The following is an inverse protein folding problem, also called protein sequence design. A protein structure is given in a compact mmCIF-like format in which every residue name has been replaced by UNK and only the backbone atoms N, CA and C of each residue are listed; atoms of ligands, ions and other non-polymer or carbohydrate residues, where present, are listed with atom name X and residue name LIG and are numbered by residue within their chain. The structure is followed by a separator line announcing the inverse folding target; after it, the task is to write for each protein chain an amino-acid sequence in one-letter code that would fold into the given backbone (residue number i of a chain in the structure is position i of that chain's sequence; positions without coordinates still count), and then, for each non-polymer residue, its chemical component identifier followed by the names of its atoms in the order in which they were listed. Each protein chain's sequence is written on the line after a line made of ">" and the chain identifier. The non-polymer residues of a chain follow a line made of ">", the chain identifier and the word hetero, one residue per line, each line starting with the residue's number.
data_IF_367439248167
#
_entry.id   IF_367439248167
#
_cell.length_a   1.000
_cell.length_b   1.000
_cell.length_c   1.000
_cell.angle_alpha   90.00
_cell.angle_beta   90.00
_cell.angle_gamma   90.00
#
_symmetry.space_group_name_H-M   'P 1'
#
loop_
_entity.id
_entity.type
_entity.pdbx_description
1 polymer ?
#
# COMPACT_ATOMS: atom_id res chain seq x y z
N UNK A 1 13.79 -23.04 0.67
CA UNK A 1 13.14 -22.04 1.40
C UNK A 1 14.15 -20.71 1.59
N UNK A 2 13.09 -19.41 0.69
CA UNK A 2 13.52 -18.43 0.38
C UNK A 2 13.66 -17.53 2.02
N UNK A 3 14.06 -17.12 1.98
CA UNK A 3 14.64 -16.15 3.33
C UNK A 3 15.19 -14.76 3.30
N UNK A 4 14.25 -13.59 3.90
CA UNK A 4 14.52 -12.60 3.72
C UNK A 4 16.35 -11.47 3.44
N UNK A 5 16.94 -12.41 3.67
CA UNK A 5 18.22 -12.24 3.17
C UNK A 5 18.52 -12.40 1.68
N UNK A 6 17.77 -13.53 1.05
CA UNK A 6 17.78 -13.67 -0.50
C UNK A 6 16.89 -12.28 -1.41
N UNK A 7 16.10 -11.65 -0.67
CA UNK A 7 15.68 -10.30 -0.81
C UNK A 7 16.33 -8.81 -0.73
N UNK A 8 16.52 -8.26 -2.19
CA UNK A 8 17.08 -7.29 -2.13
C UNK A 8 16.76 -6.20 -2.93
N UNK A 9 16.74 -5.33 -3.78
CA UNK A 9 16.62 -4.41 -4.47
C UNK A 9 16.35 -4.13 -5.75
N UNK A 10 16.77 -5.04 -6.32
CA UNK A 10 16.70 -5.44 -7.68
C UNK A 10 15.15 -6.04 -8.17
N UNK A 11 14.90 -5.59 -9.13
CA UNK A 11 13.32 -5.88 -9.64
C UNK A 11 13.34 -7.60 -10.11
N UNK A 12 14.36 -7.95 -10.67
CA UNK A 12 14.17 -9.19 -11.16
C UNK A 12 14.43 -10.24 -9.88
N UNK A 13 15.00 -9.96 -8.47
CA UNK A 13 15.00 -10.75 -7.32
C UNK A 13 13.40 -10.56 -6.79
N UNK A 14 12.79 -9.69 -6.75
CA UNK A 14 11.95 -9.19 -5.94
C UNK A 14 10.73 -9.97 -6.94
N UNK A 15 10.53 -10.29 -8.25
CA UNK A 15 10.02 -10.74 -9.03
C UNK A 15 9.71 -12.11 -9.07
N UNK A 16 11.01 -13.07 -8.69
CA UNK A 16 11.18 -14.38 -8.14
C UNK A 16 10.79 -14.79 -6.85
N UNK A 17 10.78 -13.42 -6.00
CA UNK A 17 10.52 -14.66 -4.82
C UNK A 17 8.84 -14.25 -4.64
N UNK A 18 8.29 -13.31 -5.53
CA UNK A 18 6.62 -13.23 -5.35
C UNK A 18 6.33 -14.47 -6.23
N UNK A 19 7.45 -14.60 -7.68
CA UNK A 19 6.60 -15.52 -8.19
C UNK A 19 6.54 -17.35 -7.52
N UNK A 20 7.85 -17.75 -6.38
CA UNK A 20 7.34 -18.36 -5.43
C UNK A 20 6.50 -18.42 -4.55
N UNK A 21 6.38 -17.53 -3.88
CA UNK A 21 5.27 -17.27 -2.95
C UNK A 21 3.81 -17.40 -3.45
N UNK A 22 3.99 -17.05 -4.91
CA UNK A 22 2.35 -17.04 -5.27
C UNK A 22 2.06 -18.61 -5.56
N UNK A 23 3.04 -19.33 -5.98
CA UNK A 23 3.21 -20.99 -6.44
C UNK A 23 3.06 -21.38 -5.12
N UNK A 24 3.58 -20.82 -3.77
CA UNK A 24 3.76 -21.41 -2.32
C UNK A 24 3.05 -20.71 -1.51
N UNK A 25 1.29 -20.12 -1.45
CA UNK A 25 0.79 -18.95 -0.85
C UNK A 25 0.89 -19.65 1.20
N UNK A 26 0.83 -20.79 0.75
CA UNK A 26 0.99 -20.95 2.61
C UNK A 26 2.20 -19.92 3.18
N UNK A 27 3.58 -19.84 2.47
CA UNK A 27 4.55 -19.36 3.18
C UNK A 27 4.27 -17.92 3.09
N UNK A 28 3.23 -16.73 2.49
CA UNK A 28 2.67 -15.53 2.76
C UNK A 28 2.78 -15.34 4.06
N UNK A 29 2.39 -16.84 5.44
CA UNK A 29 1.99 -16.57 6.66
C UNK A 29 3.15 -16.26 7.13
N UNK A 30 4.22 -17.01 7.06
CA UNK A 30 6.00 -16.26 7.31
C UNK A 30 6.40 -14.99 7.30
N UNK A 31 5.84 -14.32 6.30
CA UNK A 31 6.37 -12.93 5.81
C UNK A 31 5.51 -12.01 6.77
N UNK A 32 4.01 -12.14 6.64
CA UNK A 32 3.23 -11.68 7.57
C UNK A 32 3.87 -11.80 9.36
N UNK A 33 3.71 -12.87 9.49
CA UNK A 33 4.48 -12.97 10.86
C UNK A 33 5.90 -12.50 11.02
N UNK A 34 6.72 -12.32 10.46
CA UNK A 34 7.96 -11.46 10.11
C UNK A 34 7.33 -9.94 10.33
N UNK A 35 6.75 -9.30 9.92
CA UNK A 35 6.07 -8.39 9.81
C UNK A 35 5.55 -7.93 11.40
N UNK A 36 4.69 -8.91 12.14
CA UNK A 36 4.44 -8.55 12.91
C UNK A 36 5.24 -8.68 13.97
N UNK A 37 5.75 -9.44 14.42
CA UNK A 37 7.12 -9.75 15.28
C UNK A 37 8.15 -8.41 14.98
N UNK A 38 8.31 -7.74 13.84
CA UNK A 38 9.56 -7.13 13.52
C UNK A 38 10.68 -7.62 13.97
N UNK A 39 11.02 -9.09 14.03
CA UNK A 39 12.26 -9.31 14.66
C UNK A 39 13.82 -9.26 14.52
N UNK A 40 13.92 -9.09 13.22
CA UNK A 40 14.85 -8.74 12.34
C UNK A 40 15.30 -7.64 11.46
N UNK A 41 16.46 -7.14 12.09
CA UNK A 41 16.92 -5.46 11.38
C UNK A 41 16.24 -5.23 10.07
N UNK A 42 15.72 -6.17 9.11
CA UNK A 42 15.36 -5.78 7.42
C UNK A 42 14.03 -6.72 7.19
N UNK A 43 13.08 -6.84 8.64
CA UNK A 43 11.97 -7.58 8.25
C UNK A 43 10.92 -6.95 7.45
N UNK A 44 11.30 -5.41 7.20
CA UNK A 44 10.75 -4.56 5.93
C UNK A 44 10.75 -5.67 4.91
N UNK A 45 11.95 -6.38 4.23
CA UNK A 45 12.17 -6.69 3.20
C UNK A 45 10.66 -7.58 2.98
N UNK A 46 10.39 -8.38 3.86
CA UNK A 46 8.93 -9.08 3.85
C UNK A 46 7.90 -8.01 3.67
N UNK A 47 7.62 -6.73 3.54
CA UNK A 47 6.82 -6.51 2.76
C UNK A 47 6.83 -5.80 1.30
N UNK A 48 8.57 -5.96 0.85
CA UNK A 48 9.06 -6.15 -0.50
C UNK A 48 8.17 -6.77 -1.44
N UNK A 49 8.96 -8.37 -0.67
CA UNK A 49 7.99 -9.30 -1.60
C UNK A 49 6.34 -9.33 -1.48
N UNK A 50 5.94 -9.13 -0.41
CA UNK A 50 4.02 -9.06 -0.69
C UNK A 50 3.52 -7.65 -1.42
N UNK A 51 4.58 -7.09 -1.51
CA UNK A 51 4.09 -5.39 -2.13
C UNK A 51 4.05 -6.20 -4.26
N UNK A 52 5.10 -6.54 -4.26
CA UNK A 52 5.44 -7.77 -5.99
C UNK A 52 4.67 -8.81 -6.19
N UNK A 53 4.17 -9.18 -4.51
CA UNK A 53 2.95 -10.83 -4.94
C UNK A 53 1.96 -9.65 -5.38
N UNK A 54 1.67 -8.64 -4.53
CA UNK A 54 0.34 -7.93 -5.11
C UNK A 54 0.06 -7.40 -6.38
N UNK A 55 1.59 -7.19 -7.02
CA UNK A 55 1.34 -6.62 -8.51
C UNK A 55 1.14 -7.83 -9.20
N UNK A 56 1.94 -8.81 -8.85
CA UNK A 56 1.75 -10.13 -10.19
C UNK A 56 0.52 -10.95 -10.49
N UNK A 57 -0.14 -10.92 -8.82
CA UNK A 57 -1.39 -11.77 -8.63
C UNK A 57 -1.89 -11.32 -7.18
N UNK A 58 -2.65 -10.40 -6.89
CA UNK A 58 -3.70 -9.62 -6.10
C UNK A 58 -4.37 -10.65 -5.62
N UNK A 59 -4.69 -11.61 -6.41
CA UNK A 59 -5.90 -12.97 -5.90
C UNK A 59 -5.12 -13.27 -4.84
N UNK A 60 -3.75 -13.87 -4.88
CA UNK A 60 -2.78 -14.82 -4.10
C UNK A 60 -2.84 -14.03 -2.84
N UNK A 61 -2.96 -12.74 -3.16
CA UNK A 61 -2.57 -11.91 -1.40
C UNK A 61 -4.04 -11.78 -1.02
N UNK A 62 -5.49 -11.38 -1.81
CA UNK A 62 -6.54 -10.84 -1.89
C UNK A 62 -7.13 -11.52 0.03
N UNK A 63 -6.60 -12.85 0.76
CA UNK A 63 -6.94 -13.66 1.53
C UNK A 63 -6.59 -13.35 2.91
N UNK A 64 -5.23 -12.40 2.82
CA UNK A 64 -4.46 -11.69 3.85
C UNK A 64 -4.70 -10.28 3.39
N UNK A 65 -5.43 -9.54 3.12
CA UNK A 65 -6.09 -7.96 3.03
C UNK A 65 -6.04 -7.93 4.38
N UNK A 66 -7.10 -7.99 5.18
CA UNK A 66 -7.46 -7.36 6.41
C UNK A 66 -6.36 -7.58 7.36
N UNK A 67 -5.47 -8.70 7.36
CA UNK A 67 -3.96 -8.85 8.49
C UNK A 67 -3.17 -7.79 7.62
N UNK A 68 -3.11 -7.31 6.60
CA UNK A 68 -2.08 -6.94 5.80
C UNK A 68 -2.34 -4.74 6.28
N UNK A 69 -3.88 -4.60 6.59
CA UNK A 69 -4.46 -4.01 6.85
C UNK A 69 -4.30 -3.37 8.10
N UNK A 70 -4.45 -4.21 9.05
CA UNK A 70 -3.91 -4.32 10.77
C UNK A 70 -2.47 -3.77 10.81
N UNK A 71 -1.42 -4.79 9.75
CA UNK A 71 -0.30 -4.50 10.05
C UNK A 71 0.26 -3.07 9.38
N UNK A 72 -0.53 -2.59 8.29
CA UNK A 72 -0.28 -1.40 7.76
C UNK A 72 -0.60 -0.18 9.32
N UNK A 73 -1.74 -0.46 10.09
CA UNK A 73 -1.86 0.64 11.17
C UNK A 73 -0.76 0.33 12.28
N UNK A 74 -0.32 -0.38 12.54
CA UNK A 74 0.94 -0.47 13.61
C UNK A 74 2.26 -0.45 12.98
N UNK A 75 2.74 0.19 11.73
CA UNK A 75 3.64 -0.28 11.10
C UNK A 75 4.30 1.59 10.98
N UNK A 76 5.59 1.60 11.42
CA UNK A 76 6.32 3.01 11.72
C UNK A 76 7.17 2.87 11.13
N UNK A 77 8.52 1.88 9.99
CA UNK A 77 9.41 1.48 9.61
C UNK A 77 8.82 2.13 8.10
N UNK A 78 9.44 3.72 7.32
CA UNK A 78 9.43 3.83 5.94
C UNK A 78 9.66 3.35 4.93
N UNK A 79 10.82 2.44 4.98
CA UNK A 79 10.84 0.69 4.44
C UNK A 79 9.92 0.11 4.36
N UNK A 80 8.75 -0.20 4.80
CA UNK A 80 7.65 -1.06 5.00
C UNK A 80 6.48 -0.35 4.76
N UNK A 81 6.52 1.17 5.11
CA UNK A 81 5.14 1.78 4.97
C UNK A 81 5.10 1.84 3.51
N UNK A 82 6.15 2.40 2.73
CA UNK A 82 5.75 2.77 0.93
C UNK A 82 5.26 1.49 0.22
N UNK A 83 5.68 0.02 0.85
CA UNK A 83 5.35 -1.10 0.18
C UNK A 83 3.74 -1.22 0.77
N UNK A 84 3.58 -1.09 1.81
CA UNK A 84 2.00 -1.20 2.13
C UNK A 84 0.98 -0.32 1.41
N UNK A 85 1.11 1.38 0.96
CA UNK A 85 0.63 2.07 0.79
C UNK A 85 0.70 1.68 -1.22
N UNK A 86 1.58 1.20 -1.77
CA UNK A 86 1.31 0.99 -2.40
C UNK A 86 0.40 -0.45 -2.80
N UNK A 87 0.29 -1.53 -1.98
CA UNK A 87 -0.33 -2.43 -1.86
C UNK A 87 -2.22 -2.14 -2.11
N UNK A 88 -2.64 -0.99 -0.83
CA UNK A 88 -3.34 -0.70 -0.64
C UNK A 88 -3.87 0.44 -2.17
N UNK A 89 -2.97 0.50 -3.08
CA UNK A 89 -3.56 1.55 -4.29
C UNK A 89 -3.58 0.77 -5.31
N UNK A 90 -3.24 -0.57 -5.19
CA UNK A 90 -3.14 -2.14 -6.17
C UNK A 90 -4.27 -2.78 -6.16
N UNK A 91 -4.77 -2.80 -4.67
CA UNK A 91 -6.17 -3.36 -4.37
C UNK A 91 -7.20 -1.89 -4.79
N UNK A 92 -6.99 -1.46 -4.37
CA UNK A 92 -8.32 -0.51 -4.89
C UNK A 92 -8.59 -0.19 -6.44
N UNK A 93 -7.07 -0.22 -7.13
CA UNK A 93 -7.52 0.24 -8.50
C UNK A 93 -8.01 -1.05 -9.19
N UNK A 94 -7.86 -2.27 -8.67
CA UNK A 94 -8.10 -3.71 -9.15
C UNK A 94 -9.81 -3.72 -8.89
N UNK A 95 -9.87 -3.59 -7.66
CA UNK A 95 -11.63 -3.14 -7.47
C UNK A 95 -12.51 -2.50 -7.99
N UNK A 96 -11.94 -1.39 -8.83
CA UNK A 96 -12.61 -0.50 -9.21
C UNK A 96 -12.63 -1.08 -10.59
N UNK A 97 -11.61 -1.81 -11.42
CA UNK A 97 -11.18 -2.19 -12.55
C UNK A 97 -11.85 -3.43 -12.79
N UNK A 98 -12.57 -4.13 -11.59
CA UNK A 98 -13.64 -5.14 -11.43
C UNK A 98 -12.65 -6.35 -12.00
N UNK A 99 -11.24 -6.12 -11.36
CA UNK A 99 -9.86 -7.09 -11.43
C UNK A 99 -9.70 -8.00 -10.49
N UNK A 100 -10.39 -7.88 -9.48
CA UNK A 100 -10.15 -8.84 -8.25
C UNK A 100 -11.44 -10.05 -8.28
N UNK A 101 -11.00 -11.24 -7.85
CA UNK A 101 -11.56 -12.70 -7.92
C UNK A 101 -12.81 -11.95 -6.96
N UNK A 102 -13.25 -11.18 -6.22
CA UNK A 102 -14.05 -10.92 -5.13
C UNK A 102 -13.95 -9.34 -4.81
N UNK A 103 -14.97 -8.76 -4.44
CA UNK A 103 -14.78 -7.02 -4.35
C UNK A 103 -14.49 -6.75 -3.33
N UNK A 104 -13.73 -5.80 -2.99
CA UNK A 104 -13.75 -5.53 -1.53
C UNK A 104 -14.92 -5.28 -0.39
N UNK A 105 -14.90 -5.31 0.99
CA UNK A 105 -15.95 -4.82 1.07
C UNK A 105 -15.50 -3.11 1.32
N UNK A 106 -16.98 -2.16 2.24
CA UNK A 106 -17.16 -1.21 2.31
C UNK A 106 -16.15 -0.90 3.48
N UNK A 107 -15.99 -1.66 4.33
CA UNK A 107 -14.99 -1.82 5.58
C UNK A 107 -13.75 -2.03 5.30
N UNK A 108 -13.45 -2.61 4.64
CA UNK A 108 -11.77 -2.93 3.58
C UNK A 108 -11.58 -1.58 3.25
N UNK A 109 -12.37 -0.76 2.35
CA UNK A 109 -12.08 0.14 1.36
C UNK A 109 -12.07 1.89 2.98
N UNK A 110 -12.80 1.44 3.21
CA UNK A 110 -12.90 2.13 4.99
C UNK A 110 -11.19 1.91 5.52
N UNK A 111 -11.64 1.39 5.71
CA UNK A 111 -10.08 1.33 6.98
C UNK A 111 -8.58 1.81 6.23
N UNK A 112 -8.61 1.08 4.48
CA UNK A 112 -7.39 1.74 3.73
C UNK A 112 -7.85 3.35 3.29
N UNK A 113 -8.86 3.29 3.37
CA UNK A 113 -8.93 5.65 3.44
C UNK A 113 -8.11 6.21 4.54
N UNK A 114 -8.65 5.38 5.67
CA UNK A 114 -8.05 6.40 6.74
C UNK A 114 -6.64 5.94 7.01
N UNK A 115 -6.07 4.69 7.02
CA UNK A 115 -4.67 4.42 6.34
C UNK A 115 -4.47 5.53 5.62
N UNK A 116 -4.34 5.46 5.05
CA UNK A 116 -4.28 6.82 3.72
C UNK A 116 -4.22 7.72 3.78
N UNK A 117 -5.44 8.42 4.39
CA UNK A 117 -5.38 9.95 5.26
C UNK A 117 -4.25 10.12 6.68
N UNK A 118 -3.80 8.98 7.28
CA UNK A 118 -3.30 8.80 8.82
C UNK A 118 -1.50 9.16 7.95
N UNK A 119 -1.04 8.54 6.71
CA UNK A 119 0.06 8.64 6.33
C UNK A 119 0.17 9.71 5.35
N UNK A 120 -1.07 10.73 4.85
CA UNK A 120 -1.10 11.66 3.93
C UNK A 120 -0.79 12.90 5.24
N UNK A 121 -1.38 13.10 6.22
CA UNK A 121 -0.95 13.96 7.40
C UNK A 121 0.12 13.85 8.11
N UNK A 122 0.55 12.79 8.59
CA UNK A 122 1.49 12.51 9.15
C UNK A 122 3.13 13.06 8.60
N UNK A 123 4.27 12.08 9.05
CA UNK A 123 5.30 12.47 8.77
C UNK A 123 6.22 11.31 8.28
N UNK A 124 5.23 11.25 6.80
CA UNK A 124 5.92 10.04 5.60
C UNK A 124 7.02 10.32 4.53
N UNK A 125 7.40 9.79 4.12
CA UNK A 125 7.95 9.90 2.92
C UNK A 125 7.24 10.11 1.88
N UNK A 126 7.47 10.61 0.97
CA UNK A 126 6.38 11.55 -0.58
C UNK A 126 5.56 10.00 -1.14
N UNK A 127 6.99 9.13 -1.08
CA UNK A 127 6.55 7.85 -2.10
C UNK A 127 5.17 7.32 -1.45
N UNK A 128 5.39 7.43 -0.05
CA UNK A 128 3.73 6.67 0.59
C UNK A 128 2.45 7.58 0.46
N UNK A 129 2.87 9.03 0.84
CA UNK A 129 1.95 9.64 0.48
C UNK A 129 1.46 10.03 -0.94
N UNK A 130 2.34 9.72 -1.99
CA UNK A 130 2.02 9.64 -3.38
C UNK A 130 1.41 8.68 -3.34
N UNK A 131 1.21 7.55 -3.25
CA UNK A 131 0.24 6.01 -3.57
C UNK A 131 -1.49 6.50 -2.73
N UNK A 132 -1.04 6.83 -1.75
CA UNK A 132 -2.03 7.26 -0.67
C UNK A 132 -3.37 8.30 -1.31
N UNK A 133 -2.81 9.20 -2.04
CA UNK A 133 -3.28 10.22 -2.73
C UNK A 133 -4.06 9.84 -4.17
N UNK A 134 -3.28 8.51 -4.77
CA UNK A 134 -3.90 7.81 -5.79
C UNK A 134 -4.86 7.16 -5.02
N UNK A 135 -5.07 6.32 -4.17
CA UNK A 135 -5.72 5.73 -3.49
C UNK A 135 -6.73 5.99 -2.98
N UNK A 136 -7.30 7.50 -2.33
CA UNK A 136 -8.18 8.53 -2.37
C UNK A 136 -8.54 9.03 -2.94
N UNK A 137 -8.30 9.34 -4.21
CA UNK A 137 -8.62 9.96 -4.90
C UNK A 137 -9.56 9.18 -5.93
N UNK A 138 -9.80 7.70 -5.80
CA UNK A 138 -10.48 6.20 -6.51
C UNK A 138 -11.39 6.59 -5.56
N UNK A 139 -10.78 5.94 -3.94
CA UNK A 139 -11.85 5.93 -2.70
C UNK A 139 -12.99 7.03 -2.98
N UNK A 140 -12.79 8.43 -3.43
CA UNK A 140 -13.86 9.24 -3.39
C UNK A 140 -15.02 8.84 -4.15
N UNK A 141 -14.72 8.14 -5.15
CA UNK A 141 -16.01 7.67 -6.26
C UNK A 141 -17.00 6.80 -6.15
N UNK A 142 -16.54 6.24 -4.13
CA UNK A 142 -17.92 5.52 -3.60
C UNK A 142 -18.15 6.21 -2.25
N UNK A 143 -17.36 7.17 -1.22
CA UNK A 143 -17.45 7.71 -0.42
C UNK A 143 -16.81 9.13 -0.73
N UNK A 144 -18.21 10.04 -0.94
CA UNK A 144 -18.14 11.46 -1.33
C UNK A 144 -17.94 12.42 -0.26
N UNK A 145 -17.46 11.82 0.91
CA UNK A 145 -16.81 13.06 1.57
C UNK A 145 -15.31 13.27 1.45
N UNK A 146 -14.66 11.99 0.83
CA UNK A 146 -13.25 11.46 0.65
C UNK A 146 -12.65 12.67 -0.61
N UNK A 147 -13.07 13.39 -1.29
CA UNK A 147 -12.73 14.13 -2.40
C UNK A 147 -12.59 15.56 -1.59
N UNK A 148 -13.95 15.79 -1.04
CA UNK A 148 -14.04 17.41 -0.35
C UNK A 148 -12.86 17.25 0.57
N UNK A 149 -12.46 16.00 1.64
CA UNK A 149 -11.16 15.78 2.67
C UNK A 149 -9.79 16.09 2.36
N UNK A 150 -10.00 15.25 0.98
CA UNK A 150 -8.82 14.76 0.35
C UNK A 150 -8.29 16.35 -0.62
N UNK A 151 -8.56 17.36 -1.15
CA UNK A 151 -8.57 18.73 -1.30
C UNK A 151 -8.12 19.87 -0.20
N UNK A 152 -8.69 19.51 0.79
CA UNK A 152 -8.78 20.15 1.78
C UNK A 152 -6.63 20.11 2.40
N UNK A 153 -6.34 18.46 2.46
CA UNK A 153 -5.19 18.42 2.74
C UNK A 153 -4.39 18.33 1.90
N UNK A 154 -4.63 18.32 0.91
CA UNK A 154 -3.32 18.58 -0.17
C UNK A 154 -3.42 20.41 -0.51
N UNK A 155 -4.29 21.38 -0.53
CA UNK A 155 -4.51 22.74 -0.64
C UNK A 155 -3.30 22.78 0.54
N UNK A 156 -3.60 22.65 2.17
CA UNK A 156 -2.87 23.18 3.35
C UNK A 156 -1.65 22.94 3.13
N UNK A 157 -1.13 21.41 2.75
CA UNK A 157 0.28 20.87 2.74
C UNK A 157 1.01 21.13 1.62
N UNK A 158 0.69 21.92 0.07
CA UNK A 158 1.06 22.39 -0.75
C UNK A 158 2.08 23.16 -0.59
N UNK A 159 2.38 23.84 0.26
CA UNK A 159 3.16 24.87 0.24
C UNK A 159 4.63 24.30 0.83
N UNK A 160 4.49 23.84 1.89
CA UNK A 160 5.66 23.12 2.67
C UNK A 160 5.90 22.03 2.10
N UNK A 161 5.15 21.22 0.74
CA UNK A 161 5.58 19.79 0.63
C UNK A 161 6.79 19.89 -0.10
N UNK A 162 7.50 18.81 -0.37
CA UNK A 162 8.47 18.44 -1.55
C UNK A 162 8.04 18.68 -2.94
N UNK A 163 9.13 18.90 -3.95
CA UNK A 163 8.76 19.13 -5.20
C UNK A 163 8.10 17.89 -6.00
N UNK A 164 8.37 16.83 -5.32
CA UNK A 164 7.71 15.63 -5.80
C UNK A 164 5.97 15.46 -5.19
N UNK A 165 6.07 16.03 -3.93
CA UNK A 165 4.52 16.06 -3.53
C UNK A 165 3.39 17.08 -3.82
N UNK A 166 3.99 18.08 -4.41
CA UNK A 166 3.64 19.61 -5.29
C UNK A 166 3.47 18.99 -6.40
N UNK A 167 4.25 17.92 -7.10
CA UNK A 167 3.77 17.67 -8.69
C UNK A 167 2.43 16.54 -8.09
N UNK A 168 2.80 15.81 -7.47
CA UNK A 168 1.32 14.69 -7.21
C UNK A 168 -0.02 15.61 -7.15
N UNK A 169 0.14 16.63 -5.95
CA UNK A 169 -0.74 17.12 -5.96
C UNK A 169 -1.44 17.75 -6.53
N UNK A 170 -0.79 18.84 -7.28
CA UNK A 170 -1.25 19.77 -8.60
C UNK A 170 -1.94 18.13 -9.59
N UNK A 171 -1.56 17.53 -9.66
CA UNK A 171 -1.99 16.24 -10.52
C UNK A 171 -3.39 15.69 -10.04
N UNK A 172 -3.68 15.35 -8.86
CA UNK A 172 -4.71 15.22 -8.18
C UNK A 172 -5.64 16.16 -8.02
N UNK A 173 -5.45 17.31 -7.79
CA UNK A 173 -5.88 18.22 -7.56
C UNK A 173 -7.23 19.30 -8.78
N UNK A 174 -6.26 18.54 -10.42
CA UNK A 174 -6.65 18.86 -11.64
C UNK A 174 -7.70 17.51 -11.56
N UNK A 175 -7.73 16.87 -11.27
CA UNK A 175 -9.04 15.88 -11.12
C UNK A 175 -9.87 15.67 -10.09
N UNK A 176 -10.38 16.60 -9.19
CA UNK A 176 -11.17 16.50 -8.41
C UNK A 176 -12.19 17.75 -8.25
#
# INVERSE_FOLDING_TARGET
>A
MITLANINHSKDNREQIATYLINHPKDINLYLAILKAKTVNDYFKAAWALEFVSRISCTTLLPYLDQLISLAKEETADQAIRPFAKIFETFVLKHYKNELSQPLTNSQLEAISEQCFDWLITKQKVAAKAYSMTTLYKLGSTFSWIHPELKVNLEANFNEGSAAFKARARHILKKL
#
